data_IF_332153603783
#
_entry.id   IF_332153603783
#
_cell.length_a   1.000
_cell.length_b   1.000
_cell.length_c   1.000
_cell.angle_alpha   90.00
_cell.angle_beta   90.00
_cell.angle_gamma   90.00
#
_symmetry.space_group_name_H-M   'P 1'
#
loop_
_entity.id
_entity.type
_entity.pdbx_description
1 polymer ?
#
# COMPACT_ATOMS: atom_id res chain seq x y z
N UNK A 1 3.89 22.56 -20.71
CA UNK A 1 2.61 23.32 -20.28
C UNK A 1 2.82 24.76 -20.55
N UNK A 2 4.43 25.66 -20.59
CA UNK A 2 4.28 26.93 -20.61
C UNK A 2 4.49 27.53 -22.05
N UNK A 3 4.93 26.66 -22.97
CA UNK A 3 4.59 27.18 -23.98
C UNK A 3 3.21 26.75 -24.74
N UNK A 4 2.70 26.09 -24.65
CA UNK A 4 1.11 26.30 -25.05
C UNK A 4 0.29 26.82 -24.34
N UNK A 5 0.73 27.47 -23.04
CA UNK A 5 -0.20 27.85 -21.86
C UNK A 5 -1.43 26.77 -21.42
N UNK A 6 -0.78 26.12 -20.83
CA UNK A 6 -1.68 25.19 -20.42
C UNK A 6 -1.50 25.23 -19.04
N UNK A 7 -2.29 24.63 -17.92
CA UNK A 7 -2.62 24.35 -16.88
C UNK A 7 -1.96 23.88 -16.14
N UNK A 8 -0.45 24.28 -15.40
CA UNK A 8 0.04 23.54 -14.16
C UNK A 8 0.39 23.41 -13.16
N UNK A 9 1.06 22.76 -12.26
CA UNK A 9 1.56 22.83 -11.00
C UNK A 9 2.92 22.46 -11.35
N UNK A 10 3.65 23.67 -10.57
CA UNK A 10 5.18 23.27 -10.29
C UNK A 10 5.45 22.59 -9.07
N UNK A 11 5.94 21.53 -9.07
CA UNK A 11 6.59 20.51 -7.90
C UNK A 11 7.78 21.13 -7.49
N UNK A 12 7.67 20.69 -6.18
CA UNK A 12 9.52 21.07 -6.04
C UNK A 12 10.57 20.17 -6.53
N UNK A 13 11.82 20.37 -6.84
CA UNK A 13 12.69 19.91 -7.06
C UNK A 13 12.90 18.39 -6.44
N UNK A 14 13.16 16.99 -7.14
CA UNK A 14 13.44 15.73 -6.21
C UNK A 14 14.18 15.21 -6.84
N UNK A 15 15.52 14.25 -5.93
CA UNK A 15 16.31 13.35 -6.58
C UNK A 15 15.39 11.62 -7.13
N UNK A 16 14.44 11.92 -6.47
CA UNK A 16 13.78 10.40 -6.96
C UNK A 16 12.52 10.49 -6.81
N UNK A 17 11.50 10.31 -7.90
CA UNK A 17 10.10 10.35 -8.33
C UNK A 17 9.54 9.22 -7.20
N UNK A 18 9.95 8.13 -6.56
CA UNK A 18 9.78 7.35 -5.97
C UNK A 18 9.33 8.22 -4.56
N UNK A 19 10.01 9.18 -4.13
CA UNK A 19 9.79 9.56 -3.29
C UNK A 19 8.76 10.76 -2.99
N UNK A 20 8.18 11.36 -4.12
CA UNK A 20 7.40 12.73 -4.80
C UNK A 20 5.76 12.16 -4.34
N UNK A 21 5.51 10.70 -4.05
CA UNK A 21 4.12 10.11 -4.34
C UNK A 21 3.39 11.48 -3.62
N UNK A 22 3.25 11.64 -2.64
CA UNK A 22 2.88 12.63 -1.49
C UNK A 22 2.55 14.44 -2.07
N UNK A 23 3.32 14.90 -2.90
CA UNK A 23 3.09 15.59 -3.25
C UNK A 23 2.62 15.99 -4.40
N UNK A 24 2.68 14.89 -5.43
CA UNK A 24 1.87 14.42 -6.73
C UNK A 24 0.21 14.03 -5.82
N UNK A 25 0.23 13.46 -5.30
CA UNK A 25 -1.45 12.94 -4.29
C UNK A 25 -1.97 14.12 -4.03
N UNK A 26 -1.31 15.06 -3.39
CA UNK A 26 -1.73 15.91 -2.47
C UNK A 26 -2.42 17.67 -3.18
N UNK A 27 -1.52 17.46 -5.13
CA UNK A 27 -1.90 18.50 -5.90
C UNK A 27 -3.16 17.92 -6.77
N UNK A 28 -3.41 16.72 -6.44
CA UNK A 28 -5.15 16.18 -6.93
C UNK A 28 -6.29 17.07 -6.08
N UNK A 29 -5.83 17.06 -5.11
CA UNK A 29 -7.06 17.79 -4.19
C UNK A 29 -7.61 19.07 -4.65
N UNK A 30 -6.17 20.22 -4.64
CA UNK A 30 -5.97 21.32 -5.05
C UNK A 30 -6.48 21.70 -6.38
N UNK A 31 -6.10 20.58 -7.37
CA UNK A 31 -6.79 20.41 -8.91
C UNK A 31 -8.50 21.02 -8.83
N UNK A 32 -8.68 19.51 -8.20
CA UNK A 32 -10.27 19.15 -7.76
C UNK A 32 -10.78 20.45 -7.32
N UNK A 33 -10.37 20.98 -6.33
CA UNK A 33 -11.03 22.05 -5.66
C UNK A 33 -10.93 23.61 -6.28
N UNK A 34 -10.03 23.85 -7.27
CA UNK A 34 -9.79 24.96 -8.27
C UNK A 34 -10.76 24.73 -9.26
N UNK A 35 -11.37 23.47 -9.41
CA UNK A 35 -12.43 23.33 -10.41
C UNK A 35 -13.70 23.52 -9.69
N UNK A 36 -14.08 23.46 -8.31
CA UNK A 36 -15.51 23.68 -7.72
C UNK A 36 -16.18 22.10 -7.63
N UNK A 37 -15.16 21.25 -7.64
CA UNK A 37 -15.17 19.44 -7.86
C UNK A 37 -15.36 19.14 -6.45
N UNK A 38 -14.32 19.75 -5.10
CA UNK A 38 -14.20 19.43 -4.06
C UNK A 38 -14.61 20.16 -3.12
N UNK A 39 -14.78 21.02 -1.98
CA UNK A 39 -14.65 21.63 -0.76
C UNK A 39 -13.45 21.64 -0.40
N UNK A 40 -12.63 22.36 -0.16
CA UNK A 40 -11.06 22.65 0.89
C UNK A 40 -11.21 22.32 2.21
N UNK A 41 -12.20 20.64 2.68
CA UNK A 41 -12.17 20.82 3.80
C UNK A 41 -10.64 19.90 4.08
N UNK A 42 -10.21 18.74 2.75
CA UNK A 42 -9.39 18.15 2.47
C UNK A 42 -7.91 18.81 3.21
N UNK A 43 -8.08 19.99 3.29
CA UNK A 43 -6.77 20.81 3.89
C UNK A 43 -6.89 20.38 5.29
N UNK A 44 -8.10 20.41 5.87
CA UNK A 44 -7.87 20.05 7.19
C UNK A 44 -7.67 18.23 7.67
N UNK A 45 -8.04 17.76 6.75
CA UNK A 45 -7.99 16.60 6.62
C UNK A 45 -6.34 15.99 6.39
N UNK A 46 -5.50 16.69 5.83
CA UNK A 46 -4.32 16.45 5.14
C UNK A 46 -3.49 16.55 6.53
N UNK A 47 -4.00 18.20 7.23
CA UNK A 47 -2.65 18.16 8.30
C UNK A 47 -3.07 17.65 9.74
N UNK A 48 -4.73 17.06 9.39
CA UNK A 48 -4.45 15.82 10.85
C UNK A 48 -3.71 14.56 10.12
N UNK A 49 -3.98 13.99 9.12
CA UNK A 49 -2.88 12.96 8.49
C UNK A 49 -1.51 13.24 8.96
N UNK A 50 -0.74 14.20 8.20
CA UNK A 50 0.53 14.78 9.20
C UNK A 50 0.42 14.88 10.50
N UNK A 51 -0.01 15.48 11.41
CA UNK A 51 -0.16 15.19 12.69
C UNK A 51 0.02 13.49 13.00
N UNK A 52 -1.31 12.74 12.24
CA UNK A 52 -0.91 11.64 13.21
C UNK A 52 0.06 10.80 12.79
N UNK A 53 0.67 11.17 11.69
CA UNK A 53 1.85 10.26 10.73
C UNK A 53 3.57 10.73 12.19
N UNK A 54 3.54 12.15 12.67
CA UNK A 54 4.09 12.73 13.25
C UNK A 54 3.97 12.05 14.65
N UNK A 55 2.69 11.76 15.42
CA UNK A 55 2.55 11.34 16.46
C UNK A 55 2.89 9.45 16.71
N UNK A 56 2.87 9.25 15.98
CA UNK A 56 3.21 7.49 15.86
C UNK A 56 4.13 7.56 14.48
N UNK A 57 5.50 8.48 14.68
CA UNK A 57 6.13 7.72 14.02
C UNK A 57 7.31 7.08 14.45
N UNK A 58 7.54 6.54 16.24
CA UNK A 58 8.25 5.76 16.51
C UNK A 58 7.66 4.20 16.03
N UNK A 59 5.96 4.19 16.32
CA UNK A 59 5.25 2.98 15.88
C UNK A 59 5.43 3.04 14.63
N UNK A 60 5.36 3.86 13.96
CA UNK A 60 5.26 3.05 12.07
C UNK A 60 7.06 2.78 12.13
N UNK A 61 7.92 3.19 12.84
CA UNK A 61 9.55 2.71 12.42
C UNK A 61 9.87 1.20 13.00
N UNK A 62 9.16 1.14 14.00
CA UNK A 62 9.19 -0.14 14.77
C UNK A 62 8.32 -1.16 13.97
N UNK A 63 7.59 -0.99 13.28
CA UNK A 63 6.20 -2.10 12.86
C UNK A 63 7.25 -2.03 11.15
N UNK A 64 7.37 -1.28 10.84
CA UNK A 64 8.51 -1.06 9.62
C UNK A 64 9.44 -2.18 9.56
N UNK A 65 9.81 -2.25 10.83
CA UNK A 65 11.53 -3.20 11.17
C UNK A 65 10.83 -4.29 11.28
N UNK A 66 9.84 -4.93 11.62
CA UNK A 66 9.31 -5.84 11.72
C UNK A 66 9.19 -6.70 10.52
N UNK A 67 8.42 -5.92 9.35
CA UNK A 67 7.80 -6.28 8.49
C UNK A 67 9.00 -6.12 7.44
N UNK A 68 10.24 -5.43 7.61
CA UNK A 68 11.72 -5.59 7.08
C UNK A 68 12.07 -6.84 7.59
N UNK A 69 12.21 -7.49 9.05
CA UNK A 69 13.37 -8.54 9.04
C UNK A 69 12.08 -9.91 8.54
N UNK A 70 10.80 -9.84 8.23
CA UNK A 70 9.76 -10.81 8.33
C UNK A 70 10.28 -10.99 6.26
N UNK A 71 10.87 -9.83 5.51
CA UNK A 71 10.95 -9.90 4.34
C UNK A 71 11.89 -10.13 3.51
N UNK A 72 12.97 -9.80 4.81
CA UNK A 72 14.69 -10.70 4.62
C UNK A 72 15.10 -11.87 4.12
N UNK A 73 15.47 -11.65 2.73
CA UNK A 73 16.10 -13.04 1.78
C UNK A 73 14.51 -13.87 1.78
N UNK A 74 13.23 -13.13 1.64
CA UNK A 74 12.21 -13.93 1.26
C UNK A 74 11.50 -13.21 0.04
N UNK A 75 10.56 -13.94 -0.47
CA UNK A 75 9.68 -13.21 -1.69
C UNK A 75 8.85 -12.98 -0.64
N UNK A 76 8.45 -11.66 -1.17
CA UNK A 76 7.25 -10.98 -0.51
C UNK A 76 6.01 -10.95 -1.35
N UNK A 77 4.90 -11.30 -0.72
CA UNK A 77 3.40 -11.24 -1.28
C UNK A 77 2.57 -10.58 -0.59
N UNK A 78 2.09 -9.79 -1.25
CA UNK A 78 1.01 -8.53 -0.54
C UNK A 78 -0.41 -8.86 -0.75
N UNK A 79 -1.16 -8.76 0.25
CA UNK A 79 -3.21 -8.91 -0.27
C UNK A 79 -3.61 -7.75 0.60
N UNK A 80 -4.22 -7.44 -0.16
CA UNK A 80 -5.00 -6.30 0.39
C UNK A 80 -6.68 -6.51 0.17
N UNK A 81 -7.24 -5.53 0.31
CA UNK A 81 -8.96 -5.82 -0.24
C UNK A 81 -8.86 -4.77 -1.30
N UNK A 82 -9.52 -4.79 -2.38
CA UNK A 82 -9.42 -3.73 -3.37
C UNK A 82 -9.74 -2.72 -3.91
N UNK A 83 -10.28 -2.02 -2.79
CA UNK A 83 -10.08 -0.50 -2.67
C UNK A 83 -8.66 0.04 -1.73
N UNK A 84 -7.70 -1.03 -1.24
CA UNK A 84 -6.73 -0.88 -0.92
C UNK A 84 -5.49 -1.26 -1.83
N UNK A 85 -5.77 -1.50 -3.00
CA UNK A 85 -5.23 -1.83 -4.10
C UNK A 85 -4.06 -0.93 -4.62
N UNK A 86 -4.12 0.49 -4.72
CA UNK A 86 -3.23 1.22 -4.72
C UNK A 86 -2.05 1.24 -3.47
N UNK A 87 -2.56 1.30 -2.35
CA UNK A 87 -1.21 1.06 -1.36
C UNK A 87 -0.67 0.07 -1.26
N UNK A 88 -1.43 -1.24 -1.91
CA UNK A 88 -0.72 -2.59 -1.77
C UNK A 88 0.69 -2.62 -2.97
N UNK A 89 0.13 -1.93 -4.48
CA UNK A 89 0.72 -1.40 -5.54
C UNK A 89 2.26 -0.94 -5.09
N UNK A 90 1.77 0.49 -4.34
CA UNK A 90 2.82 1.37 -4.02
C UNK A 90 3.90 0.46 -2.90
N UNK A 91 3.39 -0.54 -2.06
CA UNK A 91 4.56 -0.99 -1.29
C UNK A 91 5.17 -2.01 -2.41
N UNK A 92 4.37 -3.02 -3.14
CA UNK A 92 5.22 -3.68 -4.34
C UNK A 92 6.44 -2.55 -4.62
N UNK A 93 5.77 -2.03 -5.44
CA UNK A 93 7.15 -0.86 -6.17
C UNK A 93 8.10 -0.88 -4.86
N UNK A 94 7.84 -0.25 -3.89
CA UNK A 94 8.73 0.23 -2.86
C UNK A 94 10.16 -0.58 -2.31
N UNK A 95 9.23 -2.21 -2.19
CA UNK A 95 10.09 -3.12 -1.97
C UNK A 95 10.66 -3.65 -3.61
N UNK A 96 10.19 -3.43 -4.56
CA UNK A 96 11.23 -3.90 -5.76
C UNK A 96 12.16 -3.02 -6.05
N UNK A 97 11.58 -1.37 -6.11
CA UNK A 97 12.92 -0.53 -6.84
C UNK A 97 14.19 -0.31 -5.72
N UNK A 98 13.65 -0.56 -4.05
CA UNK A 98 14.57 0.01 -3.10
C UNK A 98 15.08 -0.69 -2.71
N UNK A 99 14.49 -2.04 -2.29
CA UNK A 99 15.17 -3.13 -2.08
C UNK A 99 16.04 -4.45 -2.71
N UNK A 100 15.77 -4.12 -3.96
CA UNK A 100 15.41 -5.16 -5.44
C UNK A 100 15.25 -6.14 -4.56
N UNK A 101 14.23 -6.72 -4.71
CA UNK A 101 13.92 -7.85 -4.33
C UNK A 101 12.27 -7.96 -5.27
N UNK A 102 12.08 -9.01 -5.74
CA UNK A 102 11.03 -9.14 -6.30
C UNK A 102 9.90 -9.14 -5.19
N UNK A 103 8.31 -8.96 -5.39
CA UNK A 103 7.87 -8.79 -4.12
C UNK A 103 6.13 -8.79 -5.63
N UNK A 104 5.11 -9.84 -4.95
CA UNK A 104 3.78 -9.85 -5.87
C UNK A 104 2.69 -9.06 -5.21
N UNK A 105 1.69 -8.56 -5.32
CA UNK A 105 0.39 -8.22 -5.27
C UNK A 105 -0.84 -8.58 -5.46
N UNK A 106 -1.51 -9.21 -5.37
CA UNK A 106 -2.94 -9.01 -5.81
C UNK A 106 -4.41 -8.71 -4.22
N UNK A 107 -5.32 -8.88 -4.69
CA UNK A 107 -6.11 -8.00 -4.34
C UNK A 107 -7.48 -9.15 -3.67
N UNK A 108 -8.34 -9.35 -2.42
CA UNK A 108 -9.76 -9.93 -1.88
C UNK A 108 -10.23 -9.25 -2.50
N UNK A 109 -11.54 -9.65 -3.86
CA UNK A 109 -11.37 -11.67 -3.65
C UNK A 109 -10.80 -12.23 -5.07
N UNK A 110 -10.27 -11.30 -5.86
CA UNK A 110 -9.48 -11.49 -6.91
C UNK A 110 -8.75 -12.59 -7.02
N UNK A 111 -7.51 -12.29 -5.37
CA UNK A 111 -6.79 -13.61 -5.01
C UNK A 111 -7.10 -14.65 -4.72
N UNK A 112 -8.69 -14.93 -4.18
CA UNK A 112 -9.06 -15.99 -3.45
C UNK A 112 -9.22 -17.15 -5.32
N UNK A 113 -9.40 -16.75 -5.98
CA UNK A 113 -9.77 -17.12 -7.53
C UNK A 113 -8.39 -17.70 -7.99
N UNK A 114 -7.76 -16.90 -7.97
CA UNK A 114 -6.42 -16.95 -8.48
C UNK A 114 -5.19 -17.48 -7.87
N UNK A 115 -4.69 -17.31 -6.74
CA UNK A 115 -4.05 -18.15 -5.46
C UNK A 115 -3.70 -18.40 -4.56
N UNK A 116 -5.20 -18.87 -4.35
CA UNK A 116 -5.68 -19.69 -2.68
C UNK A 116 -5.67 -21.45 -3.10
N UNK A 117 -5.43 -21.89 -4.24
CA UNK A 117 -5.04 -23.13 -4.60
C UNK A 117 -3.52 -23.13 -5.00
N UNK A 118 -3.08 -22.22 -5.40
CA UNK A 118 -1.92 -22.25 -5.73
C UNK A 118 -1.04 -22.28 -4.25
N UNK A 119 -1.22 -22.14 -3.08
CA UNK A 119 -0.85 -21.66 -2.12
C UNK A 119 -0.27 -23.53 -1.36
N UNK A 120 -1.02 -24.36 -2.31
CA UNK A 120 -0.17 -25.83 -2.02
C UNK A 120 1.12 -26.25 -2.45
N UNK A 121 1.53 -25.25 -2.90
CA UNK A 121 3.10 -24.98 -3.53
C UNK A 121 3.65 -24.32 -2.82
N UNK A 122 3.32 -23.66 -2.16
CA UNK A 122 3.96 -22.73 -1.04
C UNK A 122 5.28 -23.06 -0.54
N UNK A 123 6.22 -22.44 0.73
CA UNK A 123 7.21 -22.89 1.38
C UNK A 123 7.46 -21.96 1.99
N UNK A 124 8.97 -21.63 3.05
CA UNK A 124 9.37 -21.17 3.64
C UNK A 124 9.74 -19.33 3.12
N UNK A 125 10.31 -19.88 1.83
CA UNK A 125 10.80 -18.31 1.29
C UNK A 125 9.62 -17.61 0.64
N UNK A 126 9.10 -18.05 1.03
CA UNK A 126 7.81 -16.88 0.90
C UNK A 126 7.28 -16.30 2.24
N UNK A 127 7.17 -14.95 2.09
CA UNK A 127 6.26 -14.30 3.25
C UNK A 127 5.08 -13.34 3.03
N UNK A 128 4.11 -13.56 3.42
CA UNK A 128 2.84 -12.56 3.48
C UNK A 128 2.72 -11.54 4.13
N UNK A 129 2.22 -10.34 3.62
CA UNK A 129 1.94 -9.54 4.39
C UNK A 129 0.58 -8.66 4.18
N UNK A 130 -0.44 -8.70 4.85
CA UNK A 130 -1.78 -8.75 4.36
C UNK A 130 -2.16 -7.13 4.88
N UNK A 131 -2.65 -6.19 4.03
CA UNK A 131 -2.86 -4.83 4.53
C UNK A 131 -4.41 -4.63 4.68
N UNK A 132 -4.86 -5.22 6.26
CA UNK A 132 -6.44 -5.15 6.73
C UNK A 132 -6.86 -3.81 7.24
N UNK A 133 -8.06 -3.34 6.93
CA UNK A 133 -8.62 -1.80 7.02
C UNK A 133 -10.34 -2.57 7.55
N UNK A 134 -10.36 -1.84 9.22
CA UNK A 134 -11.77 -1.69 9.59
C UNK A 134 -12.79 -1.20 8.51
N UNK A 135 -12.26 -0.65 7.45
CA UNK A 135 -13.28 -0.32 6.80
C UNK A 135 -13.34 -1.17 5.43
N UNK A 136 -12.72 -2.73 5.31
CA UNK A 136 -13.16 -3.42 4.29
C UNK A 136 -14.21 -4.15 4.73
N UNK A 137 -15.14 -4.77 3.56
CA UNK A 137 -16.25 -4.91 3.23
C UNK A 137 -16.34 -6.59 4.23
N UNK A 138 -17.14 -6.70 5.26
CA UNK A 138 -17.54 -7.50 6.10
C UNK A 138 -17.27 -9.14 5.54
N UNK A 139 -17.12 -9.28 4.08
CA UNK A 139 -17.24 -10.30 3.30
C UNK A 139 -16.08 -10.34 2.69
N UNK A 140 -15.02 -9.36 3.02
CA UNK A 140 -14.04 -9.07 2.14
C UNK A 140 -13.32 -10.00 3.22
N UNK A 141 -13.34 -8.97 4.67
CA UNK A 141 -12.76 -9.49 5.75
C UNK A 141 -12.66 -11.06 6.39
N UNK A 142 -14.33 -11.84 5.74
CA UNK A 142 -14.42 -13.40 6.32
C UNK A 142 -13.57 -13.85 5.15
N UNK A 143 -13.35 -13.40 4.04
CA UNK A 143 -12.50 -14.33 2.97
C UNK A 143 -11.01 -14.57 3.24
N UNK A 144 -10.72 -13.02 3.86
CA UNK A 144 -9.60 -12.64 4.41
C UNK A 144 -8.91 -13.59 5.44
N UNK A 145 -9.89 -14.34 6.63
CA UNK A 145 -9.49 -14.94 7.32
C UNK A 145 -9.52 -16.22 7.15
N UNK A 146 -10.76 -16.64 6.23
CA UNK A 146 -10.55 -18.33 5.94
C UNK A 146 -9.01 -18.16 4.50
N UNK A 147 -8.54 -17.40 3.79
CA UNK A 147 -7.40 -17.37 3.47
C UNK A 147 -5.73 -17.31 4.25
N UNK A 148 -5.95 -16.66 5.43
CA UNK A 148 -4.97 -16.65 6.11
C UNK A 148 -5.10 -18.24 6.82
N UNK A 149 -5.81 -19.02 7.25
CA UNK A 149 -6.09 -20.09 7.48
C UNK A 149 -5.52 -21.38 6.85
N UNK A 150 -5.54 -21.09 5.18
CA UNK A 150 -4.80 -21.93 4.04
C UNK A 150 -3.47 -21.80 4.18
N UNK A 151 -3.09 -19.99 3.89
CA UNK A 151 -1.83 -19.40 3.59
C UNK A 151 -0.59 -20.31 5.05
N UNK A 152 -1.06 -19.62 5.68
CA UNK A 152 -0.48 -20.19 7.44
C UNK A 152 0.07 -21.98 7.36
N UNK A 153 -0.47 -22.62 6.37
CA UNK A 153 -0.40 -24.03 6.71
C UNK A 153 1.13 -24.07 5.51
N UNK A 154 1.19 -23.54 4.96
CA UNK A 154 2.27 -23.52 3.62
C UNK A 154 3.43 -22.16 3.78
N UNK A 155 3.44 -21.29 4.95
CA UNK A 155 4.44 -20.38 5.21
C UNK A 155 4.41 -20.10 6.50
N UNK A 156 4.77 -20.49 7.49
CA UNK A 156 5.30 -19.32 9.06
C UNK A 156 5.57 -18.20 8.72
N UNK A 157 5.52 -17.60 7.80
CA UNK A 157 6.00 -15.61 7.54
C UNK A 157 4.94 -15.23 7.22
N UNK A 158 3.94 -14.81 7.86
CA UNK A 158 2.63 -14.33 7.96
C UNK A 158 2.60 -12.44 8.43
N UNK A 159 2.00 -12.04 8.17
CA UNK A 159 1.93 -10.38 9.09
C UNK A 159 0.73 -9.89 8.53
N UNK A 160 -0.54 -9.22 9.24
CA UNK A 160 -1.52 -8.83 9.20
C UNK A 160 -1.71 -7.38 10.47
#
# INVERSE_FOLDING_TARGET
AQNKNYNHIVLPECHSPRAMLTWSLTQQFFILHHYGIISDHFKADIQKAINLLNENEALIKSEAHKIAELLYKRIGIIYASANFEGVAVRWRQQINENAKSLCWHHVVPEMNHNELVGWAGGSDNLAVIVLRNKGDFARNQTRMNISAEVIKRYTPHYYE
#
